data_IF_518582076771
#
_entry.id   IF_518582076771
#
_cell.length_a   1.000
_cell.length_b   1.000
_cell.length_c   1.000
_cell.angle_alpha   90.00
_cell.angle_beta   90.00
_cell.angle_gamma   90.00
#
_symmetry.space_group_name_H-M   'P 1'
#
loop_
_entity.id
_entity.type
_entity.pdbx_description
1 polymer ?
#
# COMPACT_ATOMS: atom_id res chain seq x y z
N UNK A 1 13.45 24.62 62.54
CA UNK A 1 13.78 23.72 61.74
C UNK A 1 12.73 23.42 61.17
N UNK A 2 12.39 23.72 59.79
CA UNK A 2 11.35 23.82 59.02
C UNK A 2 11.87 22.22 57.95
N UNK A 3 11.50 21.72 57.95
CA UNK A 3 11.14 20.20 57.41
C UNK A 3 10.52 20.42 55.44
N UNK A 4 11.47 20.42 54.62
CA UNK A 4 11.24 20.76 53.49
C UNK A 4 10.89 19.40 52.66
N UNK A 5 9.41 19.11 52.29
CA UNK A 5 9.15 17.72 52.23
C UNK A 5 9.35 17.91 49.98
N UNK A 6 10.52 17.65 49.82
CA UNK A 6 10.96 17.39 48.30
C UNK A 6 9.84 16.45 47.76
N UNK A 7 8.93 16.92 46.82
CA UNK A 7 7.56 15.93 46.31
C UNK A 7 8.74 16.22 44.57
N UNK A 8 8.96 15.39 44.52
CA UNK A 8 9.44 14.63 43.20
C UNK A 8 8.35 14.20 42.30
N UNK A 9 7.83 15.25 41.62
CA UNK A 9 7.07 14.74 40.69
C UNK A 9 7.92 14.48 39.68
N UNK A 10 7.29 12.61 39.62
CA UNK A 10 7.79 11.98 38.45
C UNK A 10 6.38 12.72 37.02
N UNK A 11 6.99 13.13 36.10
CA UNK A 11 6.44 13.55 34.66
C UNK A 11 6.10 12.58 34.41
N UNK A 12 5.23 11.96 34.23
CA UNK A 12 4.95 10.77 33.30
C UNK A 12 4.35 11.16 31.93
N UNK A 13 5.29 11.73 31.85
CA UNK A 13 4.85 11.94 30.08
C UNK A 13 4.06 10.66 29.19
N UNK A 14 2.98 11.02 29.78
CA UNK A 14 1.96 10.05 29.36
C UNK A 14 1.79 9.83 27.70
N UNK A 15 2.19 9.23 27.11
CA UNK A 15 2.44 8.81 25.59
C UNK A 15 1.26 8.35 24.95
N UNK A 16 0.64 10.00 24.06
CA UNK A 16 -0.42 10.35 24.26
C UNK A 16 -0.51 8.56 22.99
N UNK A 17 -2.10 8.10 23.27
CA UNK A 17 -3.02 7.28 22.68
C UNK A 17 -3.81 7.64 21.57
N UNK A 18 -3.92 7.49 20.38
CA UNK A 18 -4.33 7.67 19.29
C UNK A 18 -5.23 6.72 19.07
N UNK A 19 -5.99 6.54 18.01
CA UNK A 19 -6.82 5.65 17.56
C UNK A 19 -7.45 6.03 15.97
N UNK A 20 -7.67 5.00 15.43
CA UNK A 20 -8.02 5.30 13.82
C UNK A 20 -8.96 4.33 13.38
N UNK A 21 -9.81 4.41 12.53
CA UNK A 21 -10.82 3.30 11.85
C UNK A 21 -10.12 3.67 10.11
N UNK A 22 -9.84 2.84 9.40
CA UNK A 22 -8.77 3.06 7.63
C UNK A 22 -9.52 1.70 7.48
N UNK A 23 -9.44 2.40 5.88
CA UNK A 23 -10.75 1.19 5.03
C UNK A 23 -9.56 1.56 3.72
N UNK A 24 -9.60 0.58 3.46
CA UNK A 24 -9.38 -0.35 1.81
C UNK A 24 -10.03 -0.64 1.25
N UNK A 25 -10.48 -0.64 -0.17
CA UNK A 25 -11.18 -1.23 -1.08
C UNK A 25 -10.74 -2.28 -1.46
N UNK A 26 -11.54 -3.29 -2.01
CA UNK A 26 -11.03 -4.49 -2.62
C UNK A 26 -12.10 -5.54 -3.45
N UNK A 27 -11.75 -6.31 -4.63
CA UNK A 27 -12.36 -6.97 -5.37
C UNK A 27 -11.90 -8.62 -4.82
N UNK A 28 -13.15 -9.28 -4.85
CA UNK A 28 -12.40 -10.67 -4.87
C UNK A 28 -11.97 -11.29 -5.96
N UNK A 29 -10.54 -12.18 -6.06
CA UNK A 29 -9.77 -12.86 -7.16
C UNK A 29 -10.09 -13.83 -7.10
N UNK A 30 -10.19 -14.51 -6.05
CA UNK A 30 -10.99 -16.56 -5.76
C UNK A 30 -11.22 -16.33 -4.75
N UNK A 31 -12.16 -16.98 -4.49
CA UNK A 31 -13.00 -17.83 -3.16
C UNK A 31 -13.05 -19.32 -3.10
N UNK A 32 -13.33 -19.84 -2.05
CA UNK A 32 -13.46 -21.04 -1.87
C UNK A 32 -13.92 -21.42 -0.26
N UNK A 33 -15.35 -21.91 -0.75
CA UNK A 33 -16.51 -22.09 0.54
C UNK A 33 -17.01 -20.95 1.37
N UNK A 34 -17.46 -19.78 0.29
CA UNK A 34 -17.99 -18.51 0.52
C UNK A 34 -18.81 -18.52 -0.96
N UNK A 35 -20.23 -18.38 -0.87
CA UNK A 35 -20.53 -17.84 -2.48
C UNK A 35 -20.41 -16.55 -2.70
N UNK A 36 -19.02 -15.74 -3.10
CA UNK A 36 -18.94 -14.42 -3.68
C UNK A 36 -18.01 -15.21 -5.69
N UNK A 37 -18.63 -14.34 -6.48
CA UNK A 37 -18.19 -14.92 -7.56
C UNK A 37 -16.82 -13.56 -7.49
N UNK A 38 -15.68 -13.90 -8.35
CA UNK A 38 -14.66 -12.86 -8.86
C UNK A 38 -14.96 -11.50 -9.07
N UNK A 39 -14.58 -10.62 -8.74
CA UNK A 39 -14.85 -9.29 -8.98
C UNK A 39 -16.06 -8.70 -8.31
N UNK A 40 -16.16 -9.18 -7.00
CA UNK A 40 -17.14 -8.91 -6.25
C UNK A 40 -16.92 -7.31 -5.10
N UNK A 41 -17.40 -7.02 -5.08
CA UNK A 41 -17.14 -5.57 -3.86
C UNK A 41 -16.86 -5.95 -2.59
N UNK A 42 -15.77 -5.68 -2.04
CA UNK A 42 -15.22 -6.05 -0.71
C UNK A 42 -14.50 -4.91 0.16
N UNK A 43 -14.39 -4.67 1.10
CA UNK A 43 -13.55 -3.85 1.65
C UNK A 43 -12.47 -4.32 3.30
N UNK A 44 -11.49 -4.06 3.59
CA UNK A 44 -10.86 -4.09 4.33
C UNK A 44 -11.09 -3.18 5.32
N UNK A 45 -11.61 -3.38 6.32
CA UNK A 45 -11.61 -2.51 7.93
C UNK A 45 -11.13 -2.69 8.77
N UNK A 46 -10.02 -1.73 9.18
CA UNK A 46 -9.00 -1.73 10.65
C UNK A 46 -8.51 -1.06 11.23
N UNK A 47 -9.55 -1.69 12.63
CA UNK A 47 -9.34 -0.40 13.60
C UNK A 47 -7.60 -0.57 14.43
N UNK A 48 -7.12 0.64 14.65
CA UNK A 48 -5.74 0.35 14.85
C UNK A 48 -5.97 1.63 16.21
N UNK A 49 -5.01 1.03 17.03
CA UNK A 49 -4.08 2.35 18.04
C UNK A 49 -2.52 2.90 17.90
N UNK A 50 -2.39 3.38 18.41
CA UNK A 50 -0.63 3.84 18.60
C UNK A 50 -0.44 3.84 19.90
N UNK A 51 0.76 4.00 20.22
CA UNK A 51 1.26 4.84 21.61
C UNK A 51 2.65 5.36 20.80
N UNK A 52 2.79 6.39 21.31
CA UNK A 52 4.04 7.50 20.53
C UNK A 52 4.24 7.06 19.36
N UNK A 53 5.20 6.83 18.78
CA UNK A 53 5.74 6.26 17.39
C UNK A 53 5.42 4.43 16.71
N UNK A 54 4.64 4.12 17.63
CA UNK A 54 4.69 2.05 17.85
C UNK A 54 3.02 2.09 17.95
N UNK A 55 2.56 0.99 16.65
CA UNK A 55 1.78 0.33 16.56
C UNK A 55 1.49 -0.48 17.94
N UNK A 56 0.09 -0.37 18.62
CA UNK A 56 -0.23 -0.96 19.93
C UNK A 56 -1.82 -1.26 19.82
N UNK A 57 -2.20 -1.61 18.96
CA UNK A 57 -3.42 -2.24 18.27
C UNK A 57 -3.74 -2.65 17.12
N UNK A 58 -4.01 -3.22 16.84
CA UNK A 58 -4.75 -3.81 15.21
C UNK A 58 -5.85 -4.82 14.83
N UNK A 59 -6.82 -4.45 14.72
CA UNK A 59 -8.17 -5.36 14.77
C UNK A 59 -8.62 -5.40 12.85
N UNK A 60 -8.69 -6.59 12.38
CA UNK A 60 -9.57 -6.55 11.43
C UNK A 60 -10.40 -7.08 10.73
N UNK A 61 -11.57 -6.49 9.81
CA UNK A 61 -12.65 -6.76 9.71
C UNK A 61 -12.59 -6.76 7.66
N UNK A 62 -13.45 -7.70 7.10
CA UNK A 62 -13.41 -7.83 5.70
C UNK A 62 -15.18 -7.93 5.65
N UNK A 63 -15.66 -7.28 4.72
CA UNK A 63 -16.87 -7.02 4.45
C UNK A 63 -16.52 -7.17 2.45
N UNK A 64 -17.69 -8.50 2.48
CA UNK A 64 -17.79 -8.64 0.94
C UNK A 64 -19.69 -8.31 0.56
N UNK A 65 -19.81 -7.43 -0.48
CA UNK A 65 -21.49 -6.81 -0.49
C UNK A 65 -22.02 -6.73 0.91
N UNK A 66 -21.91 -6.04 1.51
CA UNK A 66 -22.39 -5.47 2.97
C UNK A 66 -22.39 -6.63 4.33
N UNK A 67 -21.90 -7.96 3.75
CA UNK A 67 -21.63 -9.10 4.52
C UNK A 67 -20.55 -9.09 5.24
N UNK A 68 -20.07 -9.05 6.99
CA UNK A 68 -18.55 -9.67 7.37
C UNK A 68 -18.74 -10.85 7.30
N UNK A 69 -17.93 -11.06 6.66
CA UNK A 69 -16.83 -12.45 5.90
C UNK A 69 -15.78 -12.95 6.97
N UNK A 70 -15.17 -11.95 7.45
CA UNK A 70 -13.95 -12.13 8.73
C UNK A 70 -13.87 -11.45 9.02
N UNK A 71 -13.77 -11.38 10.49
CA UNK A 71 -13.41 -10.53 11.59
C UNK A 71 -11.35 -11.38 12.40
N UNK A 72 -10.82 -10.64 13.02
CA UNK A 72 -9.78 -10.39 13.96
C UNK A 72 -9.56 -10.01 15.05
N UNK A 73 -9.92 -10.27 16.05
CA UNK A 73 -9.81 -9.19 17.42
C UNK A 73 -8.24 -8.70 17.06
N UNK A 74 -7.53 -8.40 18.45
CA UNK A 74 -6.26 -7.31 18.30
C UNK A 74 -5.48 -8.37 17.64
N UNK A 75 -4.60 -8.13 16.72
CA UNK A 75 -2.89 -8.73 16.73
C UNK A 75 -2.28 -8.68 17.85
N UNK A 76 -2.32 -9.53 18.61
CA UNK A 76 -1.47 -9.59 19.79
C UNK A 76 -0.40 -10.42 19.66
N UNK A 77 0.67 -9.98 20.46
CA UNK A 77 1.92 -11.09 20.46
C UNK A 77 2.88 -11.72 19.05
N UNK A 78 3.55 -12.31 19.59
CA UNK A 78 4.67 -12.53 18.57
C UNK A 78 4.13 -12.94 17.11
N UNK A 79 2.65 -13.77 17.69
CA UNK A 79 2.27 -14.60 16.49
C UNK A 79 1.54 -13.59 14.91
N UNK A 80 1.89 -12.80 14.58
CA UNK A 80 1.61 -11.87 13.72
C UNK A 80 2.24 -10.90 13.58
N UNK A 81 3.14 -10.26 12.08
CA UNK A 81 3.89 -9.42 12.21
C UNK A 81 3.01 -8.74 11.54
N UNK A 82 2.75 -7.15 12.00
CA UNK A 82 1.78 -5.93 11.41
C UNK A 82 2.76 -4.77 11.50
N UNK A 83 2.82 -4.24 10.08
CA UNK A 83 3.28 -3.26 10.25
C UNK A 83 1.91 -2.05 9.41
N UNK A 84 1.84 -1.01 10.14
CA UNK A 84 0.84 -0.11 9.30
C UNK A 84 1.28 1.77 9.27
N UNK A 85 1.99 1.53 7.70
CA UNK A 85 2.68 3.12 7.52
C UNK A 85 1.88 4.23 7.03
N UNK A 86 2.29 5.39 7.63
CA UNK A 86 1.13 6.45 7.58
C UNK A 86 1.46 7.50 6.99
N UNK A 87 0.68 8.01 5.87
CA UNK A 87 0.95 9.25 4.46
C UNK A 87 0.35 10.35 5.10
N UNK A 88 1.21 11.54 5.58
CA UNK A 88 0.61 12.71 5.75
C UNK A 88 0.03 13.27 4.30
N UNK A 89 -1.34 13.91 4.05
CA UNK A 89 -1.55 14.60 2.28
C UNK A 89 -1.55 16.42 2.22
N UNK A 90 -1.95 16.48 1.47
CA UNK A 90 -1.90 18.73 1.60
C UNK A 90 -3.40 18.92 1.91
N UNK A 91 -3.96 18.20 1.67
CA UNK A 91 -5.13 18.46 2.78
C UNK A 91 -5.04 18.18 3.88
N UNK A 92 -4.01 18.06 4.66
CA UNK A 92 -4.21 17.76 5.98
C UNK A 92 -5.57 16.27 6.45
N UNK A 93 -5.26 14.95 5.07
CA UNK A 93 -5.73 14.27 5.27
C UNK A 93 -4.54 13.20 6.02
N UNK A 94 -4.59 12.01 6.49
CA UNK A 94 -3.78 10.83 6.10
C UNK A 94 -3.98 9.66 5.23
N UNK A 95 -3.32 8.78 4.62
CA UNK A 95 -3.58 7.53 3.84
C UNK A 95 -2.77 6.66 4.72
N UNK A 96 -2.86 5.18 4.35
CA UNK A 96 -1.91 3.98 4.79
C UNK A 96 -1.59 3.19 4.13
N UNK A 97 -0.75 2.13 4.30
CA UNK A 97 -0.43 0.92 3.98
C UNK A 97 -0.29 0.04 4.88
N UNK A 98 -1.00 -1.22 4.57
CA UNK A 98 -0.66 -2.07 5.59
C UNK A 98 0.12 -3.28 5.30
N UNK A 99 0.78 -4.37 6.07
CA UNK A 99 1.22 -5.17 6.32
C UNK A 99 1.02 -5.86 7.36
N UNK A 100 0.11 -7.55 7.09
CA UNK A 100 -0.18 -7.85 7.58
C UNK A 100 0.38 -9.72 7.76
N UNK A 101 1.03 -10.60 7.96
CA UNK A 101 1.39 -11.52 8.42
C UNK A 101 1.37 -12.26 9.59
N UNK A 102 0.29 -13.27 9.57
CA UNK A 102 -0.31 -14.36 10.61
C UNK A 102 -0.02 -15.59 10.31
N UNK A 103 0.36 -15.77 9.11
CA UNK A 103 0.74 -16.64 8.14
C UNK A 103 2.09 -17.85 9.29
N UNK A 104 2.44 -17.11 9.43
CA UNK A 104 4.22 -17.00 9.60
C UNK A 104 4.39 -18.28 10.82
N UNK A 105 3.39 -18.31 11.00
CA UNK A 105 3.31 -19.51 12.70
C UNK A 105 2.89 -20.78 12.42
N UNK A 106 3.04 -21.74 12.52
CA UNK A 106 2.14 -23.06 12.47
C UNK A 106 1.51 -22.78 13.84
N UNK A 107 0.10 -22.50 14.06
CA UNK A 107 -0.32 -22.48 14.88
C UNK A 107 -0.95 -23.87 14.80
N UNK A 108 -0.87 -24.37 16.21
CA UNK A 108 -1.41 -26.17 16.28
C UNK A 108 -2.74 -26.26 16.03
N UNK A 109 -3.31 -24.77 16.61
CA UNK A 109 -4.86 -24.45 16.30
C UNK A 109 -5.40 -24.32 15.09
N UNK A 110 -6.00 -24.93 14.69
CA UNK A 110 -6.90 -24.86 12.85
C UNK A 110 -7.68 -23.60 13.47
N UNK A 111 -6.59 -22.10 13.09
CA UNK A 111 -7.35 -20.77 13.06
C UNK A 111 -7.61 -20.01 11.89
N UNK A 112 -8.22 -18.86 12.20
CA UNK A 112 -8.69 -18.19 11.29
C UNK A 112 -7.25 -17.22 10.82
N UNK A 113 -6.91 -17.08 9.74
CA UNK A 113 -5.43 -16.63 8.95
C UNK A 113 -5.75 -15.43 8.10
N UNK A 114 -4.91 -14.41 8.06
CA UNK A 114 -4.76 -12.96 7.55
C UNK A 114 -3.31 -12.99 6.66
N UNK A 115 -3.17 -12.40 5.95
CA UNK A 115 -1.77 -12.18 4.79
C UNK A 115 -2.47 -11.39 3.98
N UNK A 116 -2.06 -9.72 4.17
CA UNK A 116 -2.43 -8.52 3.82
C UNK A 116 -1.48 -8.06 3.56
N UNK A 117 -1.12 -7.40 2.34
CA UNK A 117 0.28 -6.79 1.74
C UNK A 117 -0.75 -5.75 0.46
N UNK A 118 -0.76 -4.21 1.02
CA UNK A 118 -1.56 -3.50 0.41
C UNK A 118 -0.88 -2.68 -0.98
N UNK A 119 0.88 -2.67 -0.95
CA UNK A 119 2.10 -2.85 -1.53
C UNK A 119 1.91 -3.93 -2.49
N UNK A 120 1.65 -5.21 -2.26
CA UNK A 120 1.34 -6.45 -3.21
C UNK A 120 0.70 -6.52 -3.86
N UNK A 121 -1.05 -5.34 -3.31
CA UNK A 121 -2.15 -5.64 -3.73
C UNK A 121 -2.88 -7.12 -3.83
N UNK A 122 -2.64 -7.70 -2.22
CA UNK A 122 -3.09 -8.63 -2.11
C UNK A 122 -3.61 -8.73 -0.67
N UNK A 123 -4.78 -9.70 -0.44
CA UNK A 123 -5.08 -10.46 1.18
C UNK A 123 -5.95 -11.60 0.47
N UNK A 124 -5.26 -12.51 1.26
CA UNK A 124 -5.33 -13.48 1.84
C UNK A 124 -5.96 -14.08 3.46
N UNK A 125 -7.40 -14.46 3.14
CA UNK A 125 -7.85 -14.69 4.41
C UNK A 125 -8.60 -16.49 4.29
N UNK A 126 -8.04 -16.94 5.14
CA UNK A 126 -8.44 -18.29 5.53
C UNK A 126 -9.16 -18.28 6.84
N UNK A 127 -10.07 -19.58 6.81
CA UNK A 127 -10.70 -20.40 7.67
C UNK A 127 -10.36 -21.52 8.04
N UNK A 128 -9.70 -22.55 8.70
CA UNK A 128 -9.55 -23.55 9.05
C UNK A 128 -10.64 -24.67 9.64
N UNK A 129 -11.51 -24.11 10.46
CA UNK A 129 -12.64 -24.25 11.73
C UNK A 129 -13.82 -23.82 11.52
N UNK A 130 -15.05 -24.59 11.60
CA UNK A 130 -16.51 -24.29 11.44
C UNK A 130 -16.37 -24.62 9.70
N UNK A 131 -17.02 -22.92 9.35
CA UNK A 131 -17.35 -22.78 8.00
C UNK A 131 -16.00 -22.77 6.96
N UNK A 132 -15.36 -23.29 6.56
CA UNK A 132 -14.16 -23.88 6.04
C UNK A 132 -13.78 -22.53 4.94
N UNK A 133 -13.45 -21.59 4.52
CA UNK A 133 -13.08 -20.84 3.25
C UNK A 133 -11.61 -20.65 3.37
N UNK A 134 -11.41 -20.00 2.14
CA UNK A 134 -10.28 -18.99 1.57
C UNK A 134 -10.67 -18.10 0.60
N UNK A 135 -10.44 -17.28 0.62
CA UNK A 135 -11.01 -15.74 0.16
C UNK A 135 -9.24 -14.75 -0.36
N UNK A 136 -9.51 -14.76 -2.02
CA UNK A 136 -8.17 -14.06 -1.90
C UNK A 136 -8.71 -12.41 -2.76
N UNK A 137 -8.50 -11.51 -2.14
CA UNK A 137 -9.03 -10.09 -2.77
C UNK A 137 -7.42 -9.57 -3.90
N UNK A 138 -7.85 -8.75 -4.90
CA UNK A 138 -6.91 -7.89 -5.49
C UNK A 138 -7.39 -6.19 -4.37
N UNK A 139 -6.33 -5.52 -3.62
CA UNK A 139 -6.70 -4.67 -2.31
C UNK A 139 -6.23 -3.43 -3.43
N UNK A 140 -6.76 -2.38 -3.03
CA UNK A 140 -6.28 -1.15 -3.05
C UNK A 140 -4.96 -0.68 -2.13
N UNK A 141 -3.64 -0.11 -3.21
CA UNK A 141 -1.91 0.22 -2.16
C UNK A 141 -2.47 0.99 -0.80
N UNK A 142 -3.15 1.82 -1.10
CA UNK A 142 -3.60 3.14 -0.32
C UNK A 142 -4.94 2.54 0.47
N UNK A 143 -5.15 3.02 1.91
CA UNK A 143 -6.48 3.09 2.38
C UNK A 143 -7.18 4.66 1.71
N UNK A 144 -8.61 4.27 2.02
CA UNK A 144 -9.00 5.65 1.64
C UNK A 144 -9.02 6.94 2.74
N UNK A 145 -8.32 8.39 2.18
CA UNK A 145 -8.17 9.27 3.08
C UNK A 145 -9.12 9.43 4.48
N UNK A 146 -8.35 9.90 5.21
CA UNK A 146 -8.56 9.83 7.06
C UNK A 146 -8.48 11.40 7.30
N UNK A 147 -9.30 12.14 7.55
CA UNK A 147 -9.25 13.66 8.31
C UNK A 147 -8.08 13.57 9.46
N UNK A 148 -7.51 14.79 9.41
CA UNK A 148 -6.53 14.98 10.55
C UNK A 148 -6.18 14.41 11.73
N UNK A 149 -7.63 14.55 12.37
CA UNK A 149 -7.83 14.07 13.49
C UNK A 149 -8.02 12.32 13.39
N UNK A 150 -7.50 11.54 12.36
CA UNK A 150 -7.29 10.18 12.32
C UNK A 150 -6.05 9.82 12.00
N UNK A 151 -4.88 11.15 12.35
CA UNK A 151 -3.13 10.73 12.43
C UNK A 151 -3.13 9.69 13.58
N UNK A 152 -2.50 8.53 13.61
CA UNK A 152 -2.01 7.87 14.51
C UNK A 152 -0.62 7.72 14.92
N UNK A 153 0.27 8.33 14.19
CA UNK A 153 1.69 8.67 14.43
C UNK A 153 1.95 10.17 13.99
N UNK A 154 3.25 10.57 14.76
CA UNK A 154 3.49 12.02 14.41
C UNK A 154 4.21 11.88 12.88
N UNK A 155 3.86 11.51 12.01
CA UNK A 155 4.37 11.28 11.15
C UNK A 155 4.91 13.33 10.44
N UNK A 156 6.13 13.43 9.87
CA UNK A 156 6.27 14.61 9.26
C UNK A 156 5.44 14.63 8.09
N UNK A 157 4.96 15.71 7.85
CA UNK A 157 4.56 16.10 6.47
C UNK A 157 5.81 16.11 5.53
N UNK A 158 5.19 15.87 4.74
CA UNK A 158 6.16 15.40 3.17
C UNK A 158 6.47 17.07 2.76
N UNK A 159 7.43 17.55 2.52
CA UNK A 159 7.79 18.87 1.90
C UNK A 159 7.29 18.95 0.31
N UNK A 160 6.37 18.75 0.11
CA UNK A 160 5.47 19.49 -1.22
C UNK A 160 5.75 19.20 -2.47
N UNK A 161 6.79 18.17 -2.61
CA UNK A 161 7.47 17.42 -3.36
C UNK A 161 7.01 15.92 -3.71
N UNK A 162 5.82 14.79 -3.17
CA UNK A 162 5.84 14.13 -3.78
C UNK A 162 3.81 14.03 -3.85
N UNK A 163 3.43 13.19 -4.75
CA UNK A 163 1.97 13.21 -5.42
C UNK A 163 1.46 12.87 -3.70
N UNK A 164 0.22 13.22 -3.19
CA UNK A 164 -0.27 13.60 -2.39
C UNK A 164 -1.70 12.53 -2.54
N UNK A 165 -2.09 12.21 -3.36
CA UNK A 165 -3.22 11.49 -3.58
C UNK A 165 -2.38 10.28 -4.55
N UNK A 166 -3.51 9.57 -4.97
CA UNK A 166 -3.06 8.65 -6.32
C UNK A 166 -3.64 9.29 -7.40
N UNK A 167 -3.23 9.15 -8.29
CA UNK A 167 -2.88 10.02 -9.46
C UNK A 167 -3.36 8.70 -10.86
N UNK A 168 -4.24 8.54 -11.41
CA UNK A 168 -4.11 7.34 -12.68
C UNK A 168 -4.41 8.36 -13.92
N UNK A 169 -3.65 7.83 -15.14
CA UNK A 169 -3.83 8.37 -16.34
C UNK A 169 -3.71 7.55 -17.43
N UNK A 170 -4.70 7.42 -18.19
CA UNK A 170 -4.59 6.76 -19.84
C UNK A 170 -3.35 6.78 -20.21
N UNK A 171 -3.06 5.94 -20.87
CA UNK A 171 -1.96 6.14 -21.84
C UNK A 171 -1.76 4.93 -23.07
N UNK A 172 -1.04 5.56 -24.02
CA UNK A 172 -1.01 4.25 -25.01
C UNK A 172 0.72 3.81 -25.56
N UNK A 173 1.54 2.97 -25.74
CA UNK A 173 2.71 2.35 -25.81
C UNK A 173 2.67 3.23 -27.55
N UNK A 174 3.75 3.93 -27.52
CA UNK A 174 4.44 4.80 -28.86
C UNK A 174 5.10 4.06 -29.59
N UNK A 175 5.79 3.40 -28.67
CA UNK A 175 7.47 2.33 -29.27
C UNK A 175 7.54 1.66 -28.00
N UNK A 176 8.06 0.43 -28.62
CA UNK A 176 8.48 -0.59 -27.96
C UNK A 176 10.07 -1.70 -29.02
N UNK A 177 10.44 -1.72 -28.38
CA UNK A 177 11.88 -2.42 -28.60
C UNK A 177 12.39 -3.55 -28.23
N UNK A 178 13.28 -4.54 -28.62
CA UNK A 178 13.94 -5.39 -28.02
C UNK A 178 12.81 -6.69 -27.41
N UNK A 179 13.09 -7.30 -26.60
CA UNK A 179 12.19 -7.96 -25.86
C UNK A 179 10.96 -7.46 -24.58
N UNK A 180 10.45 -6.32 -24.79
CA UNK A 180 9.39 -5.70 -24.35
C UNK A 180 8.48 -6.48 -24.81
N UNK A 181 7.49 -6.51 -23.15
CA UNK A 181 6.25 -7.62 -23.05
C UNK A 181 5.23 -6.80 -23.46
N UNK A 182 5.26 -5.66 -24.51
CA UNK A 182 4.12 -5.23 -24.71
C UNK A 182 4.16 -4.03 -26.01
N UNK A 183 3.49 -4.16 -27.33
CA UNK A 183 3.66 -3.64 -28.25
C UNK A 183 2.91 -1.99 -28.67
N UNK A 184 3.67 -1.17 -29.59
CA UNK A 184 3.21 -0.25 -29.92
C UNK A 184 1.45 -0.13 -30.36
N UNK A 185 0.99 0.55 -29.97
CA UNK A 185 -0.65 1.31 -29.33
C UNK A 185 -1.46 0.42 -28.66
N UNK A 186 -0.55 -0.42 -27.70
CA UNK A 186 -1.64 -1.46 -26.98
C UNK A 186 -1.55 0.19 -25.82
N UNK A 187 -2.98 -0.37 -25.34
CA UNK A 187 -3.80 0.38 -24.08
C UNK A 187 -3.25 0.00 -22.74
N UNK A 188 -2.80 1.57 -22.36
CA UNK A 188 -1.96 1.29 -20.46
C UNK A 188 -2.61 2.26 -19.68
N UNK A 189 -2.71 1.78 -18.63
CA UNK A 189 -2.95 3.17 -17.44
C UNK A 189 -1.33 3.11 -16.67
N UNK A 190 -1.10 4.67 -16.24
CA UNK A 190 -0.32 4.88 -15.18
C UNK A 190 -0.43 5.41 -14.09
N UNK A 191 -0.41 4.34 -12.70
CA UNK A 191 -1.01 4.90 -11.63
C UNK A 191 0.29 5.36 -11.11
N UNK A 192 0.14 6.27 -10.08
CA UNK A 192 1.08 6.84 -9.16
C UNK A 192 0.33 7.32 -7.63
N UNK A 193 0.99 6.56 -6.83
CA UNK A 193 0.47 6.34 -5.36
C UNK A 193 1.51 7.19 -4.14
N UNK A 194 1.52 7.80 -3.47
CA UNK A 194 1.99 8.30 -1.97
C UNK A 194 2.81 6.75 -1.35
N UNK A 195 4.31 6.85 -1.00
CA UNK A 195 4.99 5.74 -0.32
C UNK A 195 5.46 6.74 0.52
N UNK A 196 6.21 5.52 1.93
CA UNK A 196 7.00 6.22 2.73
C UNK A 196 8.15 6.55 1.89
N UNK A 197 8.76 7.95 3.27
CA UNK A 197 10.22 8.07 2.11
C UNK A 197 11.60 7.16 2.96
N UNK A 198 11.87 5.84 2.26
CA UNK A 198 12.93 5.28 2.48
C UNK A 198 14.03 5.34 1.48
N UNK A 199 15.02 6.05 1.53
CA UNK A 199 16.26 6.19 0.96
C UNK A 199 15.64 7.08 -0.21
N UNK A 200 15.04 8.06 -0.24
CA UNK A 200 14.74 8.66 -1.62
C UNK A 200 13.55 8.54 -2.66
N UNK A 201 13.12 7.72 -1.86
CA UNK A 201 11.18 6.92 -3.15
C UNK A 201 10.74 7.63 -2.15
N UNK A 202 9.82 8.42 -2.98
CA UNK A 202 8.63 9.19 -2.60
C UNK A 202 7.47 8.48 -2.78
N UNK A 203 7.49 7.98 -3.85
CA UNK A 203 5.98 7.02 -4.27
C UNK A 203 6.09 6.00 -4.90
N UNK A 204 5.09 5.12 -4.82
CA UNK A 204 5.11 3.90 -6.17
C UNK A 204 4.49 4.03 -7.67
N UNK A 205 4.81 3.61 -8.57
CA UNK A 205 4.31 3.97 -9.97
C UNK A 205 4.17 2.34 -10.26
N UNK A 206 2.64 2.75 -10.65
CA UNK A 206 2.85 1.11 -11.61
C UNK A 206 2.21 1.51 -13.27
N UNK A 207 2.84 0.61 -13.92
CA UNK A 207 2.19 0.72 -15.40
C UNK A 207 1.87 -0.59 -15.52
N UNK A 208 0.00 -0.48 -16.02
CA UNK A 208 -0.39 -1.97 -16.99
C UNK A 208 -0.80 -1.62 -17.96
N UNK A 209 -0.29 -2.76 -19.02
CA UNK A 209 -0.70 -2.23 -20.26
C UNK A 209 -1.81 -3.87 -20.56
N UNK A 210 -2.71 -3.42 -20.90
CA UNK A 210 -4.13 -4.94 -20.41
C UNK A 210 -4.52 -4.96 -19.62
N UNK A 211 -4.12 -6.51 -19.58
CA UNK A 211 -3.78 -7.47 -17.80
C UNK A 211 -2.26 -7.58 -18.12
N UNK A 212 -1.28 -6.75 -18.28
CA UNK A 212 -0.11 -7.40 -18.15
C UNK A 212 0.40 -6.06 -17.02
N UNK A 213 1.50 -6.40 -15.98
CA UNK A 213 2.42 -5.37 -15.20
C UNK A 213 3.13 -5.19 -16.24
N UNK A 214 3.63 -3.85 -16.12
CA UNK A 214 5.10 -3.41 -16.86
C UNK A 214 5.66 -2.88 -15.73
N UNK A 215 5.73 -2.35 -15.15
CA UNK A 215 6.29 -1.64 -14.20
C UNK A 215 5.95 -1.66 -13.01
N UNK A 216 6.23 -1.91 -11.59
CA UNK A 216 5.88 -1.27 -10.14
C UNK A 216 4.88 -2.60 -9.79
N UNK A 217 4.65 -4.28 -10.32
CA UNK A 217 4.49 -5.40 -9.95
C UNK A 217 4.61 -5.76 -8.54
N UNK A 218 3.99 -6.41 -7.45
CA UNK A 218 4.21 -7.05 -6.19
C UNK A 218 4.91 -5.36 -5.15
N UNK A 219 6.38 -5.94 -5.09
CA UNK A 219 6.98 -5.03 -3.79
C UNK A 219 7.83 -4.41 -4.51
N UNK A 220 8.07 -3.85 -5.75
CA UNK A 220 8.34 -2.71 -6.91
C UNK A 220 7.94 -1.48 -7.05
N UNK A 221 8.69 -0.85 -7.77
CA UNK A 221 7.98 0.32 -8.83
C UNK A 221 7.81 1.79 -7.30
N UNK A 222 9.16 1.50 -6.75
CA UNK A 222 9.62 2.66 -5.66
C UNK A 222 10.02 3.84 -6.50
N UNK A 223 9.63 4.91 -6.62
CA UNK A 223 10.14 5.81 -7.56
C UNK A 223 10.63 7.24 -6.71
N UNK A 224 11.67 8.10 -7.12
CA UNK A 224 11.15 9.43 -6.59
C UNK A 224 10.27 10.44 -7.12
N UNK A 225 9.25 10.89 -6.66
CA UNK A 225 8.43 11.69 -7.40
C UNK A 225 8.99 13.32 -6.57
N UNK A 226 9.16 14.43 -7.83
CA UNK A 226 8.41 15.51 -7.68
C UNK A 226 7.45 16.67 -8.69
N UNK A 227 7.18 17.02 -7.64
CA UNK A 227 5.89 18.44 -8.42
C UNK A 227 4.68 17.82 -7.85
N UNK A 228 3.67 18.93 -8.69
CA UNK A 228 2.25 18.53 -8.35
C UNK A 228 1.42 17.64 -9.45
N UNK A 229 0.30 17.06 -9.06
CA UNK A 229 -0.22 16.21 -10.13
C UNK A 229 -0.44 16.34 -11.74
N UNK A 230 -0.48 17.30 -11.84
CA UNK A 230 -0.13 17.57 -13.59
C UNK A 230 1.22 18.02 -13.99
N UNK A 231 1.85 18.23 -13.20
CA UNK A 231 3.63 18.10 -13.53
C UNK A 231 4.37 17.78 -12.76
N UNK A 232 3.84 16.04 -12.35
CA UNK A 232 4.83 15.32 -11.43
C UNK A 232 5.79 14.54 -12.40
N UNK A 233 7.22 14.47 -11.86
CA UNK A 233 8.07 13.84 -12.29
C UNK A 233 8.42 12.45 -11.60
N UNK A 234 8.59 11.28 -12.36
CA UNK A 234 8.63 10.46 -11.78
C UNK A 234 10.04 9.60 -11.75
N UNK A 235 10.56 8.98 -10.78
CA UNK A 235 12.26 8.48 -11.55
C UNK A 235 12.49 7.61 -10.66
N UNK A 236 12.47 6.48 -11.39
CA UNK A 236 13.25 5.15 -11.12
C UNK A 236 14.63 4.74 -11.79
N UNK A 237 15.85 5.78 -11.54
CA UNK A 237 17.04 5.77 -12.33
C UNK A 237 17.52 4.11 -11.36
N UNK A 238 17.37 3.64 -11.04
CA UNK A 238 17.89 2.43 -10.17
C UNK A 238 17.82 1.60 -11.20
N UNK A 239 18.91 0.27 -11.23
CA UNK A 239 18.97 -1.39 -11.80
C UNK A 239 19.28 -1.85 -10.02
N UNK A 240 18.06 -2.45 -9.45
CA UNK A 240 18.47 -3.09 -8.63
C UNK A 240 18.60 -4.60 -9.35
N UNK A 241 20.00 -5.03 -9.49
CA UNK A 241 20.51 -6.21 -10.27
C UNK A 241 19.56 -7.97 -9.49
N UNK A 242 18.83 -7.16 -8.46
CA UNK A 242 18.23 -8.13 -7.22
C UNK A 242 16.66 -8.38 -7.32
N UNK A 243 16.09 -7.16 -8.16
CA UNK A 243 14.37 -7.36 -8.22
C UNK A 243 13.94 -7.01 -9.44
N UNK A 244 14.79 -6.75 -10.88
CA UNK A 244 13.88 -6.73 -12.28
C UNK A 244 13.37 -5.84 -12.83
N UNK A 245 13.19 -4.77 -12.06
CA UNK A 245 12.17 -3.45 -12.32
C UNK A 245 12.99 -2.70 -12.94
N UNK A 246 12.36 -2.98 -14.46
CA UNK A 246 12.65 -1.64 -15.62
C UNK A 246 13.14 -0.37 -14.77
N UNK A 247 13.91 0.77 -15.19
CA UNK A 247 13.81 1.90 -15.08
C UNK A 247 12.52 2.59 -15.24
N UNK A 248 12.93 3.55 -14.96
CA UNK A 248 11.05 4.54 -14.95
C UNK A 248 11.32 5.73 -14.92
N UNK A 249 10.85 6.50 -16.32
CA UNK A 249 11.05 7.98 -16.72
C UNK A 249 9.57 8.53 -16.83
N UNK A 250 8.77 9.57 -16.22
CA UNK A 250 7.83 9.90 -16.16
C UNK A 250 7.70 11.33 -15.87
N UNK A 251 7.33 11.58 -17.37
CA UNK A 251 7.10 13.86 -16.89
C UNK A 251 5.54 13.67 -17.81
N UNK A 252 4.75 13.66 -16.33
CA UNK A 252 3.07 14.48 -16.54
C UNK A 252 3.15 15.81 -17.22
N UNK A 253 3.88 16.67 -17.30
CA UNK A 253 4.11 17.91 -17.99
C UNK A 253 3.82 17.43 -19.60
N UNK A 254 5.10 16.58 -20.22
CA UNK A 254 4.93 16.27 -21.58
C UNK A 254 4.14 15.33 -22.13
N UNK A 255 4.10 14.35 -21.34
CA UNK A 255 2.94 13.61 -21.33
C UNK A 255 3.88 12.09 -21.81
N UNK A 256 4.84 11.96 -21.32
CA UNK A 256 5.67 11.25 -21.49
C UNK A 256 5.59 10.21 -20.77
N UNK A 257 6.06 8.59 -20.73
CA UNK A 257 6.77 7.91 -20.13
C UNK A 257 7.82 6.86 -20.69
N UNK A 258 8.92 6.87 -20.02
CA UNK A 258 9.96 6.02 -20.46
C UNK A 258 10.52 4.53 -19.99
N UNK A 259 10.09 3.16 -19.98
CA UNK A 259 10.50 1.89 -19.28
C UNK A 259 11.55 1.55 -19.99
N UNK A 260 12.62 1.32 -19.07
CA UNK A 260 13.83 0.53 -20.08
C UNK A 260 14.42 -0.85 -18.88
N UNK A 261 14.49 -1.62 -19.43
CA UNK A 261 15.45 -2.94 -18.71
C UNK A 261 17.01 -3.31 -19.43
N UNK A 262 17.51 -3.53 -18.71
CA UNK A 262 19.07 -4.05 -19.15
C UNK A 262 19.46 -5.53 -18.75
N UNK A 263 18.76 -6.19 -17.59
CA UNK A 263 19.45 -6.74 -17.00
C UNK A 263 18.30 -8.47 -17.24
N UNK A 264 17.72 -8.36 -17.27
CA UNK A 264 17.18 -9.85 -17.57
C UNK A 264 17.01 -10.38 -19.01
N UNK A 265 16.81 -8.99 -19.93
CA UNK A 265 16.48 -8.81 -21.32
C UNK A 265 16.60 -7.27 -21.56
N UNK A 266 16.97 -6.99 -22.22
CA UNK A 266 17.45 -5.76 -22.77
C UNK A 266 16.10 -5.34 -23.96
N UNK A 267 15.25 -4.29 -23.04
CA UNK A 267 14.16 -3.69 -23.70
C UNK A 267 13.34 -2.37 -23.68
N UNK A 268 13.04 -1.74 -24.28
CA UNK A 268 12.15 -0.31 -24.04
C UNK A 268 10.94 -0.30 -24.18
N UNK A 269 10.38 0.98 -23.61
CA UNK A 269 8.95 0.86 -24.29
C UNK A 269 8.68 3.00 -23.70
N UNK A 270 8.17 3.31 -24.78
CA UNK A 270 7.89 4.67 -24.88
C UNK A 270 6.14 4.49 -24.35
N UNK A 271 5.36 5.26 -23.75
CA UNK A 271 4.35 5.74 -23.61
C UNK A 271 3.76 7.02 -23.80
N UNK A 272 2.93 7.16 -24.20
CA UNK A 272 2.30 8.91 -24.29
C UNK A 272 0.89 8.71 -23.29
N UNK A 273 1.07 9.82 -22.43
CA UNK A 273 0.02 10.13 -21.65
C UNK A 273 -1.31 10.97 -22.61
N UNK A 274 -2.27 10.25 -21.96
CA UNK A 274 -3.73 10.53 -22.75
C UNK A 274 -4.19 12.27 -22.58
#
# INVERSE_FOLDING_TARGET
>A
MTGSTSTRGLLETGASEATARIRWNARVKKSTGLDLAPGSACRIEGRFGSRGSHLASANVEVWCNDRLVYEKGTFTGPEAVVSLDEYATDNHAFVYNLDIDDTSRPSFDKRSTAAIDTDAHTAVFTRETGDTFRLELDVEAVAAPLAASGALFNVPRPSSAAPHARIARAAHVVSASGAAPVTAGEKCTVEVVPATPRSGWSCRTFVRCGDKAVYGEQRTGFAECSGSDDKLQVRDLGFTMEDGDPKLEADFTRGSVTLHEEDTSTWSVQLRLD
#
